data_IF_201632342089
#
_entry.id   IF_201632342089
#
_cell.length_a   1.000
_cell.length_b   1.000
_cell.length_c   1.000
_cell.angle_alpha   90.00
_cell.angle_beta   90.00
_cell.angle_gamma   90.00
#
_symmetry.space_group_name_H-M   'P 1'
#
loop_
_entity.id
_entity.type
_entity.pdbx_description
1 polymer ?
#
# COMPACT_ATOMS: atom_id res chain seq x y z
N UNK A 1 -30.12 2.60 -9.71
CA UNK A 1 -29.95 1.30 -9.13
C UNK A 1 -29.53 0.32 -7.70
N UNK A 2 -29.57 -0.26 -7.11
CA UNK A 2 -29.74 -0.49 -5.83
C UNK A 2 -28.15 -0.31 -5.65
N UNK A 3 -27.59 0.14 -4.23
CA UNK A 3 -26.07 0.00 -4.43
C UNK A 3 -25.11 -0.95 -3.91
N UNK A 4 -25.95 -1.84 -3.44
CA UNK A 4 -25.67 -3.32 -3.02
C UNK A 4 -25.20 -3.92 -4.08
N UNK A 5 -25.93 -4.12 -5.16
CA UNK A 5 -25.97 -4.87 -6.42
C UNK A 5 -25.02 -4.26 -7.60
N UNK A 6 -24.74 -2.70 -7.47
CA UNK A 6 -23.68 -2.17 -8.10
C UNK A 6 -22.30 -2.06 -7.57
N UNK A 7 -22.35 -2.59 -6.20
CA UNK A 7 -20.89 -2.65 -5.20
C UNK A 7 -20.39 -4.17 -5.97
N UNK A 8 -21.78 -5.03 -5.89
CA UNK A 8 -21.70 -6.73 -5.92
C UNK A 8 -20.91 -7.24 -7.57
N UNK A 9 -21.46 -5.73 -8.72
CA UNK A 9 -20.91 -6.15 -9.52
C UNK A 9 -19.42 -5.49 -10.07
N UNK A 10 -19.16 -4.42 -9.44
CA UNK A 10 -17.81 -4.04 -9.35
C UNK A 10 -16.70 -5.18 -8.99
N UNK A 11 -17.21 -6.00 -7.60
CA UNK A 11 -16.14 -6.75 -7.50
C UNK A 11 -15.62 -8.19 -8.15
N UNK A 12 -17.40 -8.67 -9.12
CA UNK A 12 -17.19 -9.16 -9.48
C UNK A 12 -16.86 -9.10 -10.88
N UNK A 13 -16.87 -8.09 -11.50
CA UNK A 13 -16.11 -7.73 -12.81
C UNK A 13 -15.93 -6.36 -13.11
N UNK A 14 -14.53 -5.62 -12.43
CA UNK A 14 -14.41 -4.39 -12.05
C UNK A 14 -14.06 -3.91 -13.50
N UNK A 15 -13.62 -4.92 -14.65
CA UNK A 15 -13.94 -4.57 -16.19
C UNK A 15 -15.18 -4.04 -16.81
N UNK A 16 -16.15 -4.47 -16.45
CA UNK A 16 -17.28 -4.33 -17.19
C UNK A 16 -17.72 -2.51 -16.56
N UNK A 17 -17.47 -2.33 -15.03
CA UNK A 17 -17.77 -1.16 -14.88
C UNK A 17 -16.65 0.12 -15.99
N UNK A 18 -15.49 0.50 -15.68
CA UNK A 18 -14.65 0.60 -16.43
C UNK A 18 -14.98 0.66 -18.37
N UNK A 19 -15.15 -0.65 -18.55
CA UNK A 19 -15.80 -0.44 -19.64
C UNK A 19 -17.32 0.02 -19.92
N UNK A 20 -18.07 0.39 -19.49
CA UNK A 20 -19.08 0.94 -19.08
C UNK A 20 -19.40 2.44 -19.95
N UNK A 21 -18.10 3.10 -18.11
CA UNK A 21 -18.12 4.41 -18.02
C UNK A 21 -17.32 4.84 -19.43
N UNK A 22 -16.24 4.12 -20.00
CA UNK A 22 -15.60 4.19 -20.92
C UNK A 22 -16.37 4.52 -22.71
N UNK A 23 -17.73 3.43 -22.36
CA UNK A 23 -18.10 3.03 -23.91
C UNK A 23 -19.58 4.60 -23.26
N UNK A 24 -19.31 4.90 -22.16
CA UNK A 24 -20.66 6.41 -22.26
C UNK A 24 -19.94 7.51 -22.76
N UNK A 25 -18.34 7.59 -22.31
CA UNK A 25 -17.68 8.29 -22.30
C UNK A 25 -17.48 8.79 -24.18
N UNK A 26 -16.78 8.02 -25.17
CA UNK A 26 -16.71 7.34 -25.95
C UNK A 26 -17.84 7.69 -26.84
N UNK A 27 -19.07 7.73 -26.44
CA UNK A 27 -20.33 7.96 -27.59
C UNK A 27 -20.62 9.15 -27.18
N UNK A 28 -20.24 10.24 -25.54
CA UNK A 28 -20.51 11.05 -25.62
C UNK A 28 -19.67 11.97 -26.15
N UNK A 29 -18.62 12.07 -26.76
CA UNK A 29 -17.44 12.49 -27.45
C UNK A 29 -17.76 12.36 -28.59
N UNK A 30 -18.21 10.87 -29.32
CA UNK A 30 -18.84 11.22 -30.64
C UNK A 30 -20.24 12.03 -30.91
N UNK A 31 -20.91 12.05 -30.07
CA UNK A 31 -21.85 13.01 -29.93
C UNK A 31 -21.96 14.21 -30.41
N UNK A 32 -20.83 15.28 -29.84
CA UNK A 32 -20.69 16.34 -29.92
C UNK A 32 -19.51 16.73 -31.25
N UNK A 33 -19.46 15.86 -31.89
CA UNK A 33 -19.26 15.86 -33.56
C UNK A 33 -17.75 16.51 -33.38
N UNK A 34 -16.53 16.40 -32.57
CA UNK A 34 -15.40 16.91 -33.36
C UNK A 34 -15.25 17.17 -34.69
N UNK A 35 -15.59 18.52 -35.15
CA UNK A 35 -15.31 19.44 -36.22
C UNK A 35 -13.66 19.57 -36.12
N UNK A 36 -12.86 18.79 -36.76
CA UNK A 36 -11.56 19.04 -36.58
C UNK A 36 -11.20 20.89 -37.09
N UNK A 37 -11.63 21.57 -37.84
CA UNK A 37 -11.91 23.12 -38.07
C UNK A 37 -11.89 24.23 -37.05
N UNK A 38 -12.72 23.37 -36.02
CA UNK A 38 -12.64 24.46 -34.41
C UNK A 38 -11.97 24.24 -33.48
N UNK A 39 -10.82 22.75 -33.78
CA UNK A 39 -10.22 23.09 -32.86
C UNK A 39 -8.59 23.49 -32.98
N UNK A 40 -8.51 23.77 -34.14
CA UNK A 40 -7.24 24.59 -34.46
C UNK A 40 -7.67 25.86 -34.73
N UNK A 41 -8.43 26.15 -35.13
CA UNK A 41 -8.70 28.05 -34.66
C UNK A 41 -8.87 28.53 -32.92
N UNK A 42 -8.92 28.00 -32.40
CA UNK A 42 -8.82 27.65 -30.75
C UNK A 42 -7.69 27.86 -30.11
N UNK A 43 -6.84 27.38 -30.25
CA UNK A 43 -5.44 26.93 -30.64
C UNK A 43 -4.76 28.33 -31.25
N UNK A 44 -4.83 28.56 -32.23
CA UNK A 44 -4.03 29.47 -33.14
C UNK A 44 -4.64 31.16 -32.26
N UNK A 45 -5.45 31.44 -32.08
CA UNK A 45 -6.04 32.83 -31.48
C UNK A 45 -5.46 32.80 -30.15
N UNK A 46 -4.71 31.49 -29.22
CA UNK A 46 -4.81 31.76 -27.87
C UNK A 46 -3.13 31.75 -27.54
N UNK A 47 -2.23 31.26 -28.39
CA UNK A 47 -1.01 31.20 -28.65
C UNK A 47 0.22 32.69 -28.10
N UNK A 48 -0.39 33.95 -27.53
CA UNK A 48 -0.28 34.91 -27.03
C UNK A 48 -0.41 34.96 -25.85
N UNK A 49 0.35 34.54 -24.66
CA UNK A 49 0.72 35.12 -22.94
C UNK A 49 -0.67 35.15 -22.23
N UNK A 50 -1.86 34.26 -22.17
CA UNK A 50 -2.69 34.50 -21.14
C UNK A 50 -3.26 33.33 -20.22
N UNK A 51 -2.37 32.55 -19.83
CA UNK A 51 -2.71 30.68 -19.36
C UNK A 51 -4.56 31.12 -18.04
N UNK A 52 -4.47 32.15 -17.36
CA UNK A 52 -5.83 32.51 -16.49
C UNK A 52 -6.75 32.43 -17.53
N UNK A 53 -6.75 33.05 -18.79
CA UNK A 53 -7.58 33.46 -19.62
C UNK A 53 -8.08 32.61 -20.57
N UNK A 54 -7.32 31.91 -20.40
CA UNK A 54 -6.74 30.38 -21.78
C UNK A 54 -7.98 29.52 -20.62
N UNK A 55 -7.63 29.13 -19.45
CA UNK A 55 -8.85 27.72 -18.81
C UNK A 55 -10.17 28.77 -18.97
N UNK A 56 -10.07 29.88 -18.68
CA UNK A 56 -11.76 30.29 -18.70
C UNK A 56 -12.15 29.93 -20.22
N UNK A 57 -11.61 30.54 -21.12
CA UNK A 57 -12.41 30.28 -22.44
C UNK A 57 -12.43 28.77 -23.06
N UNK A 58 -11.86 28.19 -22.42
CA UNK A 58 -11.94 26.68 -23.08
C UNK A 58 -13.16 26.03 -22.03
N UNK A 59 -13.43 26.36 -20.66
CA UNK A 59 -14.49 26.43 -19.84
C UNK A 59 -15.47 26.49 -20.26
N UNK A 60 -15.59 28.36 -21.15
CA UNK A 60 -17.17 28.63 -21.81
C UNK A 60 -17.28 28.24 -23.08
N UNK A 61 -16.08 27.16 -23.49
CA UNK A 61 -16.23 27.35 -24.71
C UNK A 61 -17.12 25.64 -25.38
N UNK A 62 -17.19 25.22 -26.29
CA UNK A 62 -18.19 24.03 -26.59
C UNK A 62 -17.37 22.73 -26.03
N UNK A 63 -15.72 22.94 -25.46
CA UNK A 63 -15.32 21.66 -24.88
C UNK A 63 -15.37 21.50 -23.52
N UNK A 64 -16.08 23.10 -22.78
CA UNK A 64 -16.14 23.22 -21.27
C UNK A 64 -16.90 22.14 -20.46
N UNK A 65 -17.67 21.37 -21.09
CA UNK A 65 -18.69 20.57 -20.57
C UNK A 65 -18.33 19.14 -20.46
N UNK A 66 -17.50 18.79 -21.68
CA UNK A 66 -17.15 18.14 -21.91
C UNK A 66 -15.36 17.75 -21.33
N UNK A 67 -14.96 18.67 -20.93
CA UNK A 67 -13.79 18.74 -20.05
C UNK A 67 -14.89 18.42 -18.19
N UNK A 68 -15.58 19.07 -17.97
CA UNK A 68 -16.43 18.86 -16.81
C UNK A 68 -16.92 17.81 -17.00
N UNK A 69 -17.53 17.09 -17.88
CA UNK A 69 -17.78 15.52 -17.90
C UNK A 69 -16.58 14.88 -17.32
N UNK A 70 -15.82 14.90 -17.68
CA UNK A 70 -14.35 14.31 -17.76
C UNK A 70 -13.97 13.89 -16.47
N UNK A 71 -13.95 15.14 -15.44
CA UNK A 71 -13.86 15.08 -14.02
C UNK A 71 -14.76 14.65 -13.46
N UNK A 72 -16.46 15.52 -13.70
CA UNK A 72 -17.58 14.24 -12.74
C UNK A 72 -17.39 12.38 -12.74
N UNK A 73 -17.32 12.16 -14.16
CA UNK A 73 -17.03 10.84 -14.57
C UNK A 73 -15.65 10.24 -13.84
N UNK A 74 -14.53 10.57 -13.56
CA UNK A 74 -13.51 10.98 -13.13
C UNK A 74 -13.78 10.51 -11.49
N UNK A 75 -14.48 11.54 -11.22
CA UNK A 75 -15.06 11.96 -9.37
C UNK A 75 -15.85 10.71 -8.88
N UNK A 76 -16.70 10.42 -9.85
CA UNK A 76 -17.60 9.46 -9.73
C UNK A 76 -16.87 7.88 -9.78
N UNK A 77 -16.29 7.44 -10.77
CA UNK A 77 -15.70 6.36 -10.93
C UNK A 77 -14.66 6.17 -9.41
N UNK A 78 -13.90 7.70 -9.31
CA UNK A 78 -13.09 7.21 -7.65
C UNK A 78 -13.97 7.20 -6.42
N UNK A 79 -15.44 7.58 -6.40
CA UNK A 79 -16.35 7.83 -5.36
C UNK A 79 -16.53 5.77 -5.48
N UNK A 80 -16.67 5.23 -6.58
CA UNK A 80 -17.28 3.87 -6.44
C UNK A 80 -16.47 2.90 -6.02
N UNK A 81 -14.98 2.84 -6.80
CA UNK A 81 -14.15 2.25 -6.24
C UNK A 81 -13.20 2.69 -4.67
N UNK A 82 -13.28 3.75 -4.06
CA UNK A 82 -13.37 3.81 -3.00
C UNK A 82 -14.19 2.60 -2.39
N UNK A 83 -15.53 2.94 -2.69
CA UNK A 83 -16.93 2.33 -1.68
C UNK A 83 -16.41 0.78 -1.82
N UNK A 84 -15.67 0.44 -2.93
CA UNK A 84 -15.55 -0.84 -3.65
C UNK A 84 -14.34 -2.09 -1.87
N UNK A 85 -13.60 -0.95 -2.10
CA UNK A 85 -12.48 -0.84 -1.77
C UNK A 85 -12.49 -1.15 -0.24
N UNK A 86 -13.05 -0.04 0.35
CA UNK A 86 -13.75 0.27 1.71
C UNK A 86 -14.77 -1.62 2.09
N UNK A 87 -15.53 -1.80 1.30
CA UNK A 87 -16.31 -2.89 1.14
C UNK A 87 -15.80 -3.84 1.01
N UNK A 88 -14.23 -4.25 0.71
CA UNK A 88 -13.55 -5.27 0.44
C UNK A 88 -12.86 -5.41 1.38
N UNK A 89 -12.31 -3.92 2.36
CA UNK A 89 -11.55 -4.40 3.46
C UNK A 89 -12.42 -5.08 4.67
N UNK A 90 -13.29 -4.58 4.98
CA UNK A 90 -14.41 -5.01 6.05
C UNK A 90 -15.07 -6.16 5.81
N UNK A 91 -14.80 -6.86 4.32
CA UNK A 91 -15.25 -8.30 4.18
C UNK A 91 -13.98 -9.06 5.00
N UNK A 92 -12.71 -8.57 4.09
CA UNK A 92 -11.19 -9.30 4.48
C UNK A 92 -11.68 -9.93 5.58
N UNK A 93 -11.46 -8.04 6.58
CA UNK A 93 -11.55 -8.38 7.84
C UNK A 93 -12.35 -9.27 8.49
N UNK A 94 -13.88 -9.30 8.19
CA UNK A 94 -14.62 -10.20 8.80
C UNK A 94 -14.78 -11.59 8.91
N UNK A 95 -14.29 -11.90 6.95
CA UNK A 95 -14.01 -13.25 6.81
C UNK A 95 -12.72 -13.84 7.75
N UNK A 96 -11.84 -13.07 8.29
CA UNK A 96 -10.62 -13.60 9.20
C UNK A 96 -11.05 -13.36 10.79
N UNK A 97 -12.29 -12.81 11.18
CA UNK A 97 -12.89 -13.03 12.61
C UNK A 97 -13.01 -14.18 13.07
N UNK A 98 -13.37 -14.63 13.85
CA UNK A 98 -13.77 -16.08 14.15
C UNK A 98 -15.44 -16.15 14.56
N UNK A 99 -15.88 -14.75 15.08
CA UNK A 99 -17.36 -14.56 15.17
C UNK A 99 -17.36 -13.25 14.89
N UNK A 100 -18.15 -13.55 13.72
CA UNK A 100 -18.44 -12.54 13.28
C UNK A 100 -19.71 -11.29 13.64
N UNK A 101 -20.53 -11.71 14.46
CA UNK A 101 -21.61 -10.72 15.01
C UNK A 101 -20.44 -9.76 15.53
N UNK A 102 -19.80 -10.32 16.78
CA UNK A 102 -19.06 -10.06 17.36
C UNK A 102 -17.66 -8.98 16.93
N UNK A 103 -17.04 -9.43 15.33
CA UNK A 103 -16.44 -8.80 14.77
C UNK A 103 -17.03 -6.95 14.01
N UNK A 104 -18.16 -7.45 13.72
CA UNK A 104 -19.21 -6.02 13.64
C UNK A 104 -19.41 -5.32 14.76
N UNK A 105 -19.74 -5.54 16.15
CA UNK A 105 -19.34 -4.79 17.41
C UNK A 105 -18.22 -4.39 17.61
N UNK A 106 -17.29 -4.94 17.01
CA UNK A 106 -16.34 -4.33 17.39
C UNK A 106 -15.53 -3.57 16.21
N UNK A 107 -15.69 -3.15 15.20
CA UNK A 107 -15.51 -2.64 14.05
C UNK A 107 -16.86 -1.14 14.31
N UNK A 108 -18.06 -1.23 14.99
CA UNK A 108 -19.19 -0.72 15.36
C UNK A 108 -18.65 0.55 16.56
N UNK A 109 -17.68 0.19 17.21
CA UNK A 109 -16.89 0.80 18.34
C UNK A 109 -16.01 1.21 17.86
N UNK A 110 -15.40 0.99 17.23
CA UNK A 110 -14.18 1.48 16.42
C UNK A 110 -14.08 2.77 15.51
N UNK A 111 -15.84 2.64 14.71
CA UNK A 111 -16.15 3.56 14.05
C UNK A 111 -17.03 5.10 14.85
N UNK A 112 -17.45 4.40 16.34
CA UNK A 112 -17.97 5.29 16.79
C UNK A 112 -17.23 6.04 17.64
N UNK A 113 -15.98 5.94 17.89
CA UNK A 113 -14.56 6.43 18.66
C UNK A 113 -14.15 7.37 17.79
N UNK A 114 -13.81 8.61 18.34
CA UNK A 114 -13.43 9.46 17.62
C UNK A 114 -12.00 9.18 17.04
N UNK A 115 -11.29 8.65 18.47
CA UNK A 115 -9.41 8.35 17.57
C UNK A 115 -9.92 7.08 16.72
N UNK A 116 -10.38 5.77 17.43
CA UNK A 116 -11.16 4.81 16.24
C UNK A 116 -11.59 5.00 14.97
N UNK A 117 -12.21 6.20 14.68
CA UNK A 117 -12.99 6.53 12.91
C UNK A 117 -11.69 7.34 12.41
N UNK A 118 -10.50 8.06 13.25
CA UNK A 118 -9.73 8.81 13.01
C UNK A 118 -8.75 7.99 12.32
N UNK A 119 -8.03 7.13 12.77
CA UNK A 119 -7.20 5.86 12.60
C UNK A 119 -8.00 5.28 11.37
N UNK A 120 -9.33 4.65 11.10
CA UNK A 120 -10.12 3.73 10.43
C UNK A 120 -10.10 4.74 9.13
N UNK A 121 -10.44 5.94 9.28
CA UNK A 121 -10.24 6.96 8.03
C UNK A 121 -8.77 7.02 7.15
N UNK A 122 -7.60 7.04 7.98
CA UNK A 122 -6.30 7.03 7.44
C UNK A 122 -6.48 5.56 6.97
N UNK A 123 -6.57 4.39 7.16
CA UNK A 123 -6.82 3.03 6.61
C UNK A 123 -7.36 3.36 5.19
N UNK A 124 -8.92 3.80 5.50
CA UNK A 124 -9.32 3.66 3.67
C UNK A 124 -8.40 4.94 2.96
N UNK A 125 -8.22 6.10 2.79
CA UNK A 125 -7.90 6.83 2.85
C UNK A 125 -5.81 6.36 2.01
N UNK A 126 -5.31 5.43 2.48
CA UNK A 126 -3.90 4.47 2.24
C UNK A 126 -4.70 3.40 1.37
N UNK A 127 -5.93 3.29 0.95
CA UNK A 127 -6.22 2.38 0.00
C UNK A 127 -6.96 2.61 -0.87
N UNK A 128 -7.30 4.03 -0.69
CA UNK A 128 -7.99 4.93 -1.87
C UNK A 128 -7.01 5.62 -2.86
N UNK A 129 -5.18 5.39 -2.26
CA UNK A 129 -4.49 6.21 -3.24
C UNK A 129 -3.75 5.40 -3.93
N UNK A 130 -4.02 3.99 -3.92
CA UNK A 130 -3.38 2.63 -4.25
C UNK A 130 -4.71 2.37 -5.35
N UNK A 131 -3.73 1.57 -6.74
CA UNK A 131 -4.63 0.86 -7.66
C UNK A 131 -5.10 -0.40 -6.44
N UNK A 132 -5.79 -1.33 -6.61
CA UNK A 132 -6.18 -2.24 -5.83
C UNK A 132 -5.14 -3.21 -5.66
N UNK A 133 -4.59 -3.35 -4.92
CA UNK A 133 -3.64 -3.98 -4.30
C UNK A 133 -3.86 -5.17 -3.61
N UNK A 134 -3.75 -6.52 -4.10
CA UNK A 134 -4.28 -6.94 -2.76
C UNK A 134 -3.21 -8.26 -1.79
N UNK A 135 -2.21 -7.47 -1.78
CA UNK A 135 -1.16 -7.39 -0.49
C UNK A 135 -1.15 -6.53 0.26
N UNK A 136 -1.91 -5.02 -0.12
CA UNK A 136 -2.13 -3.90 0.33
C UNK A 136 -3.13 -3.86 1.41
N UNK A 137 -4.32 -4.87 0.66
CA UNK A 137 -5.63 -4.96 1.14
C UNK A 137 -5.73 -5.87 2.14
N UNK A 138 -4.60 -6.99 2.43
CA UNK A 138 -4.29 -8.09 3.44
C UNK A 138 -3.69 -7.13 4.69
N UNK A 139 -2.64 -6.62 4.11
CA UNK A 139 -2.13 -5.97 5.40
C UNK A 139 -2.81 -4.89 6.36
N UNK A 140 -3.54 -3.98 5.78
CA UNK A 140 -4.45 -3.27 5.78
C UNK A 140 -5.98 -3.76 6.53
N UNK A 141 -6.22 -5.10 6.62
CA UNK A 141 -7.76 -5.60 6.85
C UNK A 141 -6.65 -6.14 8.49
N UNK A 142 -5.58 -6.99 8.27
CA UNK A 142 -4.40 -7.88 9.53
C UNK A 142 -4.79 -6.66 10.65
N UNK A 143 -4.37 -5.06 10.65
CA UNK A 143 -4.15 -4.15 10.99
C UNK A 143 -5.32 -3.76 11.37
N UNK A 144 -6.43 -3.46 10.62
CA UNK A 144 -7.62 -3.31 11.08
C UNK A 144 -7.90 -4.19 12.15
N UNK A 145 -7.70 -5.65 11.86
CA UNK A 145 -8.41 -6.37 13.09
C UNK A 145 -7.59 -6.37 14.15
N UNK A 146 -6.17 -6.10 14.16
CA UNK A 146 -5.60 -5.90 15.45
C UNK A 146 -6.33 -4.67 16.10
N UNK A 147 -6.46 -3.31 15.57
CA UNK A 147 -7.23 -1.96 15.83
C UNK A 147 -8.62 -2.61 16.30
N UNK A 148 -9.43 -3.25 15.86
CA UNK A 148 -10.51 -3.65 16.42
C UNK A 148 -10.83 -4.34 17.76
N UNK A 149 -9.61 -5.28 18.04
CA UNK A 149 -9.30 -5.58 19.06
C UNK A 149 -8.53 -4.76 20.01
N UNK A 150 -8.28 -3.46 19.93
CA UNK A 150 -7.56 -2.59 21.37
C UNK A 150 -8.57 -1.85 22.15
N UNK A 151 -7.98 -2.03 23.47
CA UNK A 151 -9.15 -2.21 24.42
C UNK A 151 -9.16 -0.23 25.00
N UNK A 152 -8.26 0.48 24.15
CA UNK A 152 -8.31 1.96 24.45
C UNK A 152 -7.43 2.46 23.12
N UNK A 153 -7.81 3.45 22.31
CA UNK A 153 -7.54 3.49 21.15
C UNK A 153 -7.26 5.57 21.71
N UNK A 154 -7.39 5.63 22.74
CA UNK A 154 -7.04 7.08 23.32
C UNK A 154 -5.64 7.04 23.21
N UNK A 155 -4.66 5.86 24.22
CA UNK A 155 -3.88 5.56 24.66
C UNK A 155 -3.07 5.04 23.54
N UNK A 156 -3.21 4.52 22.86
CA UNK A 156 -2.57 3.94 21.49
C UNK A 156 -2.55 4.75 19.92
N UNK A 157 -3.30 6.14 20.31
CA UNK A 157 -3.63 6.57 19.10
C UNK A 157 -2.33 7.15 18.31
N UNK A 158 -0.95 7.72 18.89
CA UNK A 158 -0.28 8.22 18.68
C UNK A 158 0.84 7.06 18.18
N UNK A 159 0.68 6.03 18.39
CA UNK A 159 1.58 4.85 18.08
C UNK A 159 0.82 4.18 16.69
N UNK A 160 -0.40 4.26 16.65
CA UNK A 160 -1.20 3.20 15.30
C UNK A 160 -1.25 4.95 14.47
N UNK A 161 -1.14 5.90 14.79
CA UNK A 161 -0.77 6.85 14.01
C UNK A 161 0.37 6.98 13.26
N UNK A 162 1.85 6.51 13.98
CA UNK A 162 2.79 6.54 13.58
C UNK A 162 3.72 5.10 12.82
N UNK A 163 2.67 4.20 12.83
CA UNK A 163 2.50 2.77 12.60
C UNK A 163 2.43 3.27 11.19
N UNK A 164 1.21 3.63 11.14
CA UNK A 164 0.04 4.24 8.89
C UNK A 164 0.79 4.65 8.17
N UNK A 165 1.89 5.98 9.59
CA UNK A 165 2.76 6.83 8.37
C UNK A 165 3.98 6.03 7.98
N UNK A 166 4.73 4.97 8.85
CA UNK A 166 5.26 4.46 8.03
C UNK A 166 4.80 3.25 6.98
N UNK A 167 3.24 2.56 7.27
CA UNK A 167 2.81 1.96 6.10
C UNK A 167 2.50 2.81 4.71
N UNK A 168 2.23 3.92 4.74
CA UNK A 168 2.55 4.87 3.58
C UNK A 168 3.81 5.30 3.26
N UNK A 169 4.47 5.32 4.08
CA UNK A 169 6.00 5.62 3.09
C UNK A 169 6.40 4.41 2.71
N UNK A 170 6.14 3.14 3.22
CA UNK A 170 6.21 1.84 2.53
C UNK A 170 5.88 1.43 0.93
N UNK A 171 6.08 0.82 0.54
CA UNK A 171 6.23 -0.07 -0.60
C UNK A 171 5.13 -0.92 -0.17
N UNK A 172 3.80 -1.69 -0.57
CA UNK A 172 3.68 -2.88 -0.61
C UNK A 172 4.23 -3.98 -0.36
N UNK A 173 5.33 -3.93 -1.97
CA UNK A 173 6.43 -5.12 -1.62
C UNK A 173 7.28 -4.90 -0.72
N UNK A 174 7.68 -4.20 0.43
CA UNK A 174 8.78 -4.20 1.12
C UNK A 174 8.21 -4.53 2.80
N UNK A 175 6.21 -3.77 2.48
CA UNK A 175 5.98 -4.77 3.72
C UNK A 175 5.48 -5.61 3.98
N UNK A 176 6.01 -6.99 2.64
CA UNK A 176 5.57 -8.04 2.06
C UNK A 176 7.00 -8.67 2.49
N UNK A 177 8.02 -8.55 1.99
CA UNK A 177 9.42 -8.82 2.63
C UNK A 177 9.69 -8.47 4.42
N UNK A 178 9.07 -7.31 5.01
CA UNK A 178 9.45 -7.23 6.48
C UNK A 178 8.09 -7.95 7.38
N UNK A 179 7.30 -8.43 7.00
CA UNK A 179 6.32 -9.28 7.54
C UNK A 179 6.44 -11.13 7.63
N UNK A 180 7.70 -11.28 6.20
CA UNK A 180 7.87 -12.73 6.35
C UNK A 180 9.80 -12.21 6.86
N UNK A 181 10.13 -11.51 7.52
CA UNK A 181 11.26 -11.28 8.35
C UNK A 181 12.12 -12.86 8.63
N UNK A 182 11.26 -13.39 9.11
CA UNK A 182 11.74 -14.64 9.68
C UNK A 182 12.04 -16.02 8.72
N UNK A 183 11.98 -15.41 7.45
CA UNK A 183 12.41 -16.30 6.12
C UNK A 183 13.71 -15.92 5.65
N UNK A 184 14.66 -14.21 6.32
CA UNK A 184 15.66 -13.54 5.71
C UNK A 184 16.58 -14.07 5.63
N UNK A 185 17.36 -14.68 4.33
CA UNK A 185 18.50 -15.68 4.17
C UNK A 185 19.91 -14.73 5.00
N UNK A 186 20.82 -15.61 5.79
CA UNK A 186 22.37 -15.39 5.29
C UNK A 186 22.62 -14.45 3.86
N UNK A 187 23.16 -13.15 4.15
CA UNK A 187 23.94 -12.72 2.54
C UNK A 187 25.20 -13.25 2.37
N UNK A 188 25.77 -13.75 1.15
CA UNK A 188 26.91 -13.93 0.59
C UNK A 188 28.42 -12.89 1.19
N UNK A 189 29.08 -12.59 1.61
CA UNK A 189 29.51 -11.43 2.48
C UNK A 189 30.65 -10.95 1.05
N UNK A 190 30.27 -9.37 1.37
CA UNK A 190 30.96 -8.63 0.02
C UNK A 190 32.65 -9.03 0.41
N UNK A 191 33.37 -8.75 -0.43
CA UNK A 191 35.01 -9.17 -0.62
C UNK A 191 35.62 -8.33 0.24
N UNK A 192 34.92 -6.62 0.04
CA UNK A 192 35.65 -5.82 0.81
C UNK A 192 34.65 -4.60 1.55
N UNK A 193 34.22 -4.50 2.94
CA UNK A 193 33.13 -3.70 3.44
C UNK A 193 33.94 -3.04 4.47
N UNK A 194 33.11 -2.00 4.65
CA UNK A 194 33.34 -0.79 6.47
C UNK A 194 32.15 -1.17 6.83
N UNK A 195 32.43 -1.21 8.07
CA UNK A 195 31.45 -1.32 8.88
C UNK A 195 31.54 -0.67 9.87
N UNK A 196 30.29 0.39 10.65
CA UNK A 196 30.26 1.19 11.52
C UNK A 196 29.16 1.06 12.58
N UNK A 197 29.35 0.31 14.02
CA UNK A 197 28.63 -0.05 14.85
C UNK A 197 28.08 -1.40 14.37
N UNK A 198 28.79 -2.00 13.44
CA UNK A 198 27.96 -3.59 13.09
C UNK A 198 27.39 -3.63 11.36
N UNK A 199 26.73 -2.18 11.42
CA UNK A 199 26.49 -1.75 10.10
C UNK A 199 26.88 -1.93 8.80
N UNK A 200 26.68 -2.31 7.49
CA UNK A 200 27.70 -2.14 6.55
C UNK A 200 27.25 -1.15 5.94
N UNK A 201 28.33 -0.43 4.95
CA UNK A 201 28.02 0.78 4.66
C UNK A 201 27.89 0.03 3.37
N UNK A 202 27.54 1.36 1.99
CA UNK A 202 27.15 1.57 0.98
C UNK A 202 26.17 0.61 0.20
N UNK A 203 25.49 0.74 -0.97
CA UNK A 203 24.90 -0.08 -1.33
C UNK A 203 25.01 -1.20 -1.52
N UNK A 204 24.59 -2.30 -0.93
CA UNK A 204 24.89 -3.86 -0.69
C UNK A 204 23.54 -4.41 -1.55
N UNK A 205 22.31 -4.05 -1.98
CA UNK A 205 21.12 -4.08 -1.85
C UNK A 205 20.79 -5.11 -2.94
N UNK A 206 21.83 -4.91 -3.96
CA UNK A 206 21.28 -5.91 -5.20
C UNK A 206 22.16 -7.50 -4.84
N UNK A 207 22.94 -7.67 -3.67
CA UNK A 207 23.26 -8.80 -3.19
C UNK A 207 22.52 -9.07 -2.40
N UNK A 208 21.97 -8.28 -1.63
CA UNK A 208 20.86 -9.06 -0.50
C UNK A 208 19.73 -9.77 -1.11
N UNK A 209 19.58 -9.07 -2.26
CA UNK A 209 18.47 -9.17 -2.91
C UNK A 209 18.53 -10.37 -3.82
N UNK A 210 19.73 -10.74 -4.40
CA UNK A 210 20.57 -11.89 -4.71
C UNK A 210 20.01 -12.95 -3.95
N UNK A 211 20.53 -13.01 -2.58
CA UNK A 211 20.25 -14.04 -1.57
C UNK A 211 18.77 -14.24 -0.77
N UNK A 212 18.11 -13.09 -1.08
CA UNK A 212 16.35 -13.16 -0.98
C UNK A 212 15.78 -14.04 -2.53
N UNK A 213 16.03 -13.39 -3.08
CA UNK A 213 15.44 -14.45 -4.66
C UNK A 213 15.27 -15.41 -4.47
N UNK A 214 16.40 -16.20 -4.00
CA UNK A 214 16.01 -17.62 -4.03
C UNK A 214 15.86 -18.48 -2.51
N UNK A 215 15.44 -17.63 -1.45
CA UNK A 215 14.63 -18.14 -0.71
C UNK A 215 13.10 -18.45 -1.29
N UNK A 216 12.71 -19.86 -0.72
CA UNK A 216 11.06 -20.08 -1.73
C UNK A 216 9.86 -18.98 -1.28
N UNK A 217 10.10 -18.66 -0.34
CA UNK A 217 8.71 -17.31 -0.10
C UNK A 217 9.22 -16.08 -1.00
N UNK A 218 9.80 -16.04 -1.86
CA UNK A 218 10.25 -14.76 -2.19
C UNK A 218 10.80 -15.66 -3.78
N UNK A 219 10.51 -16.64 -4.21
CA UNK A 219 11.04 -17.04 -5.65
C UNK A 219 10.04 -16.60 -6.73
N UNK A 220 8.93 -16.26 -6.70
CA UNK A 220 8.04 -15.40 -7.66
C UNK A 220 8.15 -14.12 -7.59
N UNK A 221 9.10 -13.46 -6.85
CA UNK A 221 9.13 -11.86 -7.32
C UNK A 221 10.37 -11.84 -7.81
N UNK A 222 10.20 -10.81 -9.02
CA UNK A 222 11.61 -10.27 -9.34
C UNK A 222 12.52 -9.85 -8.58
N UNK A 223 13.93 -10.06 -8.68
CA UNK A 223 15.21 -9.72 -8.19
C UNK A 223 14.80 -8.00 -8.05
N UNK A 224 15.13 -7.35 -9.15
CA UNK A 224 14.95 -5.97 -8.96
C UNK A 224 13.82 -5.74 -8.53
N UNK A 225 12.74 -6.08 -8.47
CA UNK A 225 11.78 -6.00 -7.50
C UNK A 225 11.99 -5.86 -5.51
N UNK A 226 12.78 -7.28 -5.81
CA UNK A 226 12.98 -7.43 -4.63
C UNK A 226 14.08 -6.35 -3.60
N UNK A 227 15.02 -5.52 -4.73
CA UNK A 227 16.10 -4.74 -4.64
C UNK A 227 15.08 -3.54 -4.27
N UNK A 228 14.28 -3.28 -5.13
CA UNK A 228 13.97 -1.87 -4.88
C UNK A 228 13.47 -1.75 -3.14
N UNK A 229 12.49 -3.17 -2.89
CA UNK A 229 11.68 -3.37 -1.47
C UNK A 229 13.03 -2.73 -0.49
N UNK A 230 14.49 -3.53 -0.65
CA UNK A 230 15.26 -3.57 0.65
C UNK A 230 16.02 -1.99 0.16
N UNK A 231 15.74 -1.03 -1.10
CA UNK A 231 15.90 0.10 -0.72
C UNK A 231 15.13 0.95 -0.24
N UNK A 232 13.97 0.24 -0.41
CA UNK A 232 12.47 1.20 0.43
C UNK A 232 12.84 1.07 2.08
N UNK A 233 13.07 -0.15 2.35
CA UNK A 233 13.21 -0.58 3.54
C UNK A 233 14.21 -0.06 4.64
N UNK A 234 15.37 0.30 3.91
CA UNK A 234 16.81 1.35 4.56
C UNK A 234 16.21 2.51 4.35
N UNK A 235 15.83 2.56 3.32
CA UNK A 235 15.49 4.18 3.03
C UNK A 235 14.47 4.91 4.41
N UNK A 236 13.59 3.99 4.74
CA UNK A 236 12.77 4.31 5.27
C UNK A 236 13.34 3.84 6.95
N UNK A 237 14.11 3.31 7.02
CA UNK A 237 14.79 2.78 8.79
C UNK A 237 13.83 1.72 9.14
N UNK A 238 13.70 1.13 8.19
CA UNK A 238 12.81 -0.26 8.96
C UNK A 238 13.52 -1.63 8.77
N UNK A 239 14.71 -1.66 7.86
CA UNK A 239 15.95 -2.30 7.69
C UNK A 239 17.10 -1.94 7.87
N UNK A 240 18.21 -3.05 8.01
CA UNK A 240 19.80 -2.57 7.89
C UNK A 240 20.23 -3.86 7.40
N UNK A 241 21.18 -3.42 6.55
CA UNK A 241 22.15 -4.59 6.50
C UNK A 241 23.42 -4.75 7.48
N UNK A 242 23.73 -5.81 8.06
CA UNK A 242 24.70 -6.43 9.19
C UNK A 242 25.32 -6.57 8.86
N UNK A 243 26.82 -6.74 9.87
CA UNK A 243 28.05 -7.70 9.72
C UNK A 243 28.25 -8.31 11.23
N UNK A 244 28.09 -9.62 11.44
CA UNK A 244 28.71 -9.85 13.30
C UNK A 244 29.59 -11.30 12.98
N UNK A 245 29.51 -11.72 13.94
CA UNK A 245 29.84 -13.49 14.21
C UNK A 245 28.73 -13.78 15.21
N UNK A 246 28.39 -15.55 14.72
CA UNK A 246 27.76 -16.25 15.52
C UNK A 246 28.02 -16.88 17.07
N UNK A 247 27.20 -16.75 17.81
CA UNK A 247 27.68 -17.39 18.94
C UNK A 247 27.33 -18.75 18.90
N UNK A 248 28.15 -19.22 19.99
CA UNK A 248 27.25 -21.33 19.74
C UNK A 248 26.14 -20.99 20.73
N UNK A 249 25.42 -22.18 20.02
CA UNK A 249 26.25 -23.30 19.01
C UNK A 249 26.33 -23.17 17.43
N UNK A 250 25.82 -22.23 17.59
CA UNK A 250 25.03 -21.42 15.59
C UNK A 250 26.98 -21.40 14.96
N UNK A 251 27.71 -20.86 15.63
CA UNK A 251 29.07 -20.55 15.55
C UNK A 251 29.89 -21.80 14.92
N UNK A 252 30.38 -21.72 13.68
CA UNK A 252 31.52 -22.75 13.09
C UNK A 252 32.16 -23.10 13.64
N UNK A 253 32.65 -24.21 14.54
CA UNK A 253 33.52 -24.85 15.21
C UNK A 253 34.63 -24.88 15.16
N UNK A 254 35.09 -24.58 13.24
CA UNK A 254 36.74 -24.36 13.18
C UNK A 254 36.40 -22.81 12.17
N UNK A 255 35.77 -22.50 12.81
CA UNK A 255 35.89 -20.82 12.23
C UNK A 255 34.87 -19.97 12.72
N UNK A 256 35.32 -19.88 14.40
CA UNK A 256 34.25 -19.03 15.43
C UNK A 256 33.77 -17.31 15.17
N UNK A 257 35.42 -16.68 14.53
CA UNK A 257 35.18 -15.53 14.03
C UNK A 257 34.64 -15.08 12.53
N UNK A 258 33.75 -16.44 12.39
CA UNK A 258 33.98 -16.21 10.46
C UNK A 258 32.42 -15.23 10.44
N UNK A 259 32.51 -13.82 9.94
CA UNK A 259 31.81 -12.92 9.36
C UNK A 259 30.86 -13.43 8.96
N UNK A 260 29.55 -13.35 9.29
CA UNK A 260 28.08 -13.37 8.84
C UNK A 260 27.31 -11.83 8.28
N UNK A 261 26.68 -11.84 7.21
CA UNK A 261 26.19 -11.00 6.85
C UNK A 261 24.71 -11.13 6.29
N UNK A 262 23.61 -10.46 7.18
CA UNK A 262 22.28 -10.39 7.14
C UNK A 262 21.72 -9.40 6.80
N UNK A 263 20.53 -8.89 6.22
CA UNK A 263 19.59 -8.16 6.27
C UNK A 263 18.79 -8.08 8.15
N UNK A 264 18.42 -7.07 8.63
CA UNK A 264 17.54 -7.40 10.04
C UNK A 264 16.80 -6.11 9.81
N UNK A 265 15.33 -6.16 10.47
CA UNK A 265 14.49 -5.31 11.12
C UNK A 265 15.22 -4.45 12.38
N UNK A 266 15.19 -3.44 11.79
CA UNK A 266 15.47 -2.48 13.06
C UNK A 266 14.37 -2.20 13.93
N UNK A 267 14.28 -1.53 15.14
CA UNK A 267 13.00 -1.66 15.99
C UNK A 267 11.73 -0.81 15.75
N UNK A 268 11.96 0.27 14.88
CA UNK A 268 10.88 0.57 13.98
C UNK A 268 10.47 -0.66 13.02
N UNK A 269 11.05 -1.17 12.34
CA UNK A 269 11.05 -2.31 11.47
C UNK A 269 10.41 -3.37 12.19
N UNK A 270 10.48 -3.85 13.28
CA UNK A 270 9.97 -4.51 14.44
C UNK A 270 8.84 -4.30 14.83
N UNK A 271 8.58 -2.95 15.33
CA UNK A 271 7.05 -2.77 15.70
C UNK A 271 6.22 -2.55 14.44
N UNK A 272 6.52 -1.98 13.15
CA UNK A 272 5.95 -2.06 11.95
C UNK A 272 5.49 -3.49 11.46
N UNK A 273 6.51 -4.21 12.01
CA UNK A 273 5.95 -6.08 11.29
C UNK A 273 5.34 -6.18 12.37
N UNK A 274 5.18 -6.33 13.75
CA UNK A 274 4.30 -6.58 14.79
C UNK A 274 2.86 -6.03 14.29
N UNK A 275 2.74 -4.39 14.08
CA UNK A 275 1.19 -4.08 13.90
C UNK A 275 0.99 -5.02 12.58
N UNK A 276 1.30 -5.25 11.09
CA UNK A 276 0.83 -5.49 10.42
C UNK A 276 1.00 -7.81 9.98
N UNK A 277 1.72 -8.09 11.10
CA UNK A 277 1.51 -9.29 11.19
C UNK A 277 -0.17 -9.94 11.63
N UNK A 278 -0.02 -11.17 11.27
CA UNK A 278 -1.49 -11.53 11.47
C UNK A 278 -2.20 -11.60 12.66
N UNK A 279 -3.37 -11.02 12.76
CA UNK A 279 -3.82 -11.00 13.79
C UNK A 279 -4.15 -12.67 14.78
N UNK A 280 -3.34 -12.96 15.41
CA UNK A 280 -3.96 -14.61 15.89
C UNK A 280 -4.71 -13.85 16.92
N UNK A 281 -6.10 -14.24 16.97
CA UNK A 281 -6.66 -14.80 18.02
C UNK A 281 -6.35 -15.01 19.12
N UNK A 282 -5.75 -14.62 20.35
CA UNK A 282 -5.58 -14.30 21.46
C UNK A 282 -6.29 -15.42 22.29
N UNK A 283 -6.80 -16.49 22.18
CA UNK A 283 -6.84 -17.46 23.06
C UNK A 283 -5.96 -17.11 24.32
N UNK A 284 -6.38 -16.68 25.44
CA UNK A 284 -6.27 -16.27 26.48
C UNK A 284 -7.28 -16.66 27.62
N UNK A 285 -7.89 -17.70 27.52
CA UNK A 285 -8.38 -17.91 28.90
C UNK A 285 -7.08 -18.36 29.96
N UNK A 286 -7.17 -17.29 30.45
CA UNK A 286 -6.10 -17.73 32.50
C UNK A 286 -6.73 -17.13 33.79
#
# INVERSE_FOLDING_TARGET
MDKKAEIRAMIEHPEYLLHAEKMSLDKRIEQKKLDSKDVRSAVVDTAKSKGKQLAVDVLNGKWGDLILDLVDTGDHLKDRLDDMKKTLLLAEYLQKTDDQEQGLHRLSSLLTNPYGLSIYSKIVSLLSDAPSDDDMLDIMSDYLGNLANEKDWGSTFSKNKSILNLIDRSSPLALTLLRNSDHWPLVPGPKAFIAVDGRVQGDNTGWVATAFSKVPVFSNIEKTSIQMAIVDLESNKLAEFISGTLNPPYANPNNPSELIYAERPTDAGNMLKAAVSKSSATNQES
#
